data_IF_762492596632
#
_entry.id   IF_762492596632
#
_cell.length_a   1.000
_cell.length_b   1.000
_cell.length_c   1.000
_cell.angle_alpha   90.00
_cell.angle_beta   90.00
_cell.angle_gamma   90.00
#
_symmetry.space_group_name_H-M   'P 1'
#
loop_
_entity.id
_entity.type
_entity.pdbx_description
1 polymer ?
#
# COMPACT_ATOMS: atom_id res chain seq x y z
N UNK A 1 20.62 -10.91 5.99
CA UNK A 1 19.47 -10.70 7.18
C UNK A 1 18.72 -9.60 6.03
N UNK A 2 17.09 -10.41 5.15
CA UNK A 2 16.08 -9.25 4.81
C UNK A 2 15.88 -8.87 6.26
N UNK A 3 15.67 -7.95 6.28
CA UNK A 3 14.98 -7.18 7.42
C UNK A 3 13.43 -7.01 7.38
N UNK A 4 13.23 -7.97 7.53
CA UNK A 4 11.03 -7.83 6.70
C UNK A 4 10.38 -7.06 7.07
N UNK A 5 10.93 -5.93 7.22
CA UNK A 5 10.03 -4.49 7.35
C UNK A 5 9.06 -3.90 6.38
N UNK A 6 7.63 -4.86 7.27
CA UNK A 6 6.39 -4.55 6.31
C UNK A 6 6.33 -3.32 6.12
N UNK A 7 5.81 -2.88 4.88
CA UNK A 7 5.76 -1.66 4.37
C UNK A 7 4.52 -0.51 5.64
N UNK A 8 4.69 0.82 5.78
CA UNK A 8 3.61 1.47 6.94
C UNK A 8 2.31 0.98 6.66
N UNK A 9 1.64 1.11 5.69
CA UNK A 9 0.67 0.50 5.19
C UNK A 9 -0.19 -0.79 5.71
N UNK A 10 0.81 -1.74 4.97
CA UNK A 10 0.53 -3.22 6.23
C UNK A 10 0.77 -3.64 7.69
N UNK A 11 1.28 -2.18 8.24
CA UNK A 11 2.04 -2.77 9.09
C UNK A 11 0.67 -1.90 10.03
N UNK A 12 -0.07 -0.47 9.39
CA UNK A 12 -1.42 -0.31 10.26
C UNK A 12 -2.39 -0.90 9.87
N UNK A 13 -2.38 -2.01 9.04
CA UNK A 13 -3.74 -2.55 8.54
C UNK A 13 -3.77 -4.02 9.28
N UNK A 14 -2.25 -3.72 9.99
CA UNK A 14 -2.23 -5.15 11.08
C UNK A 14 -2.20 -6.45 10.28
N UNK A 15 -1.86 -6.53 9.09
CA UNK A 15 -1.42 -7.47 7.49
C UNK A 15 -0.51 -7.65 7.21
N UNK A 16 -0.70 -9.10 6.65
CA UNK A 16 1.39 -9.53 6.64
C UNK A 16 1.77 -8.75 4.94
N UNK A 17 2.29 -8.22 5.37
CA UNK A 17 3.40 -7.50 3.60
C UNK A 17 4.21 -8.81 2.92
N UNK A 18 4.11 -8.94 1.95
CA UNK A 18 4.46 -9.55 0.96
C UNK A 18 5.40 -8.85 0.08
N UNK A 19 6.32 -9.93 -0.70
CA UNK A 19 7.31 -9.45 -1.48
C UNK A 19 6.68 -8.69 -2.55
N UNK A 20 5.73 -9.02 -3.13
CA UNK A 20 4.66 -8.69 -3.53
C UNK A 20 4.10 -7.28 -3.41
N UNK A 21 3.52 -7.05 -2.55
CA UNK A 21 3.27 -5.78 -1.74
C UNK A 21 3.26 -4.40 -2.63
N UNK A 22 2.58 -4.47 -3.40
CA UNK A 22 2.30 -2.74 -4.07
C UNK A 22 1.76 -1.88 -3.41
N UNK A 23 2.35 -1.47 -2.24
CA UNK A 23 1.81 -0.50 -1.08
C UNK A 23 3.48 -0.49 -0.86
N UNK A 24 4.82 -0.92 -0.52
CA UNK A 24 5.72 -1.45 -0.25
C UNK A 24 6.55 -0.39 -1.09
N UNK A 25 6.10 0.74 -2.23
CA UNK A 25 6.71 1.43 -3.11
C UNK A 25 6.48 2.69 -2.24
N UNK A 26 5.05 2.91 -1.87
CA UNK A 26 4.48 3.87 -2.13
C UNK A 26 4.50 4.35 -0.11
N UNK A 27 4.44 3.13 0.44
CA UNK A 27 4.24 3.25 1.68
C UNK A 27 5.20 3.28 2.75
N UNK A 28 6.55 3.19 2.67
CA UNK A 28 7.85 2.86 3.04
C UNK A 28 7.60 2.76 4.67
N UNK A 29 8.48 2.15 5.30
CA UNK A 29 8.45 1.93 6.40
C UNK A 29 9.13 2.74 7.31
N UNK A 30 10.13 3.45 7.07
CA UNK A 30 10.49 5.13 7.44
C UNK A 30 9.47 5.92 7.31
N UNK A 31 8.38 6.00 7.12
CA UNK A 31 7.38 7.01 7.14
C UNK A 31 5.95 6.57 7.35
N UNK A 32 5.85 5.87 8.60
CA UNK A 32 4.34 5.27 9.24
C UNK A 32 3.48 6.17 9.17
N UNK A 33 3.72 7.65 9.29
CA UNK A 33 2.34 8.86 9.74
C UNK A 33 1.77 8.80 7.82
N UNK A 34 2.74 8.50 6.95
CA UNK A 34 2.42 8.29 5.38
C UNK A 34 0.99 8.03 5.39
N UNK A 35 0.85 7.18 6.02
CA UNK A 35 -0.70 6.03 5.56
C UNK A 35 -1.52 6.56 6.85
N UNK A 36 -1.14 6.90 7.94
CA UNK A 36 -1.75 7.35 8.66
C UNK A 36 -2.65 8.62 8.35
N UNK A 37 -1.77 9.98 7.36
CA UNK A 37 -2.26 10.70 7.33
C UNK A 37 -3.92 10.61 6.05
N UNK A 38 -3.02 9.48 4.93
CA UNK A 38 -4.22 9.25 3.49
C UNK A 38 -5.30 8.60 4.74
N UNK A 39 -5.12 7.90 5.70
CA UNK A 39 -6.53 7.22 5.89
C UNK A 39 -7.30 8.50 6.85
N UNK A 40 -6.46 9.28 7.38
CA UNK A 40 -7.34 10.42 7.38
C UNK A 40 -8.20 11.00 6.96
N UNK A 41 -7.94 11.50 5.99
CA UNK A 41 -8.32 12.14 4.78
C UNK A 41 -9.33 11.58 3.80
N UNK A 42 -8.81 10.80 3.58
CA UNK A 42 -9.70 9.58 3.06
C UNK A 42 -10.53 8.55 3.70
N UNK A 43 -10.72 7.89 4.96
CA UNK A 43 -10.82 7.33 5.53
C UNK A 43 -11.17 5.87 5.02
N UNK A 44 -11.27 5.01 5.61
CA UNK A 44 -11.48 3.55 5.72
C UNK A 44 -11.75 2.81 4.31
N UNK A 45 -12.97 3.26 3.78
CA UNK A 45 -14.05 3.05 2.89
C UNK A 45 -12.94 3.36 1.34
N UNK A 46 -12.82 4.71 1.04
CA UNK A 46 -12.04 5.28 0.13
C UNK A 46 -10.95 5.00 -0.05
N UNK A 47 -9.81 4.48 1.32
CA UNK A 47 -8.40 3.71 0.21
C UNK A 47 -8.84 2.68 -0.03
N UNK A 48 -9.79 1.90 0.19
CA UNK A 48 -9.95 0.65 -0.71
C UNK A 48 -10.41 0.42 -1.66
N UNK A 49 -11.35 1.55 -2.01
CA UNK A 49 -11.44 2.31 -3.38
C UNK A 49 -10.36 2.59 -4.27
N UNK A 50 -9.05 3.42 -3.55
CA UNK A 50 -8.52 4.11 -4.33
C UNK A 50 -7.42 2.69 -4.75
N UNK A 51 -7.46 1.75 -3.69
CA UNK A 51 -6.31 0.89 -3.96
C UNK A 51 -6.93 0.03 -5.25
N UNK A 52 -8.09 -0.39 -4.91
CA UNK A 52 -8.87 -0.94 -6.47
C UNK A 52 -8.79 -0.39 -7.61
N UNK A 53 -8.78 0.79 -7.20
CA UNK A 53 -8.46 2.08 -8.72
C UNK A 53 -7.02 1.94 -8.96
N UNK A 54 -6.03 2.08 -8.00
CA UNK A 54 -4.33 2.06 -8.34
C UNK A 54 -3.87 0.87 -8.71
N UNK A 55 -4.72 -0.24 -8.31
CA UNK A 55 -4.31 -1.73 -8.67
C UNK A 55 -4.85 -2.14 -9.73
N UNK A 56 -5.81 -2.11 -10.33
CA UNK A 56 -6.49 -2.19 -11.79
C UNK A 56 -6.02 -1.49 -12.97
N UNK A 57 -5.61 -0.07 -12.46
CA UNK A 57 -4.87 1.00 -13.70
C UNK A 57 -3.60 0.37 -13.25
N UNK A 58 -2.35 -0.20 -12.88
CA UNK A 58 -1.30 -1.09 -12.32
C UNK A 58 -1.11 -1.93 -13.27
N UNK A 59 -2.09 -3.23 -13.18
CA UNK A 59 -2.36 -4.32 -13.76
C UNK A 59 -2.44 -4.24 -15.00
N UNK A 60 -3.37 -3.26 -15.66
CA UNK A 60 -3.53 -3.10 -16.86
C UNK A 60 -2.54 -2.69 -17.60
N UNK A 61 -1.82 -1.69 -16.79
CA UNK A 61 -0.26 -1.25 -17.87
C UNK A 61 0.51 -2.27 -17.88
N UNK A 62 0.57 -3.60 -16.98
CA UNK A 62 1.48 -5.06 -17.22
C UNK A 62 0.83 -6.13 -18.52
N UNK A 63 -0.59 -5.60 -18.82
CA UNK A 63 -0.80 -6.45 -19.72
C UNK A 63 -1.09 -6.02 -21.33
N UNK A 64 -0.66 -5.00 -21.49
CA UNK A 64 -0.12 -4.48 -23.04
C UNK A 64 1.26 -4.25 -23.39
N UNK A 65 2.28 -5.35 -23.22
CA UNK A 65 3.62 -5.29 -23.61
C UNK A 65 3.45 -7.15 -23.55
#
# INVERSE_FOLDING_TARGET
MSNSTRCAACRFLRRRCRQDCVLAPYFPPTNPQRFANVHKVFGASKITELLKVFLYTNLHSSTNS
#
